data_IF_531103155010
#
_entry.id   IF_531103155010
#
_cell.length_a   1.000
_cell.length_b   1.000
_cell.length_c   1.000
_cell.angle_alpha   90.00
_cell.angle_beta   90.00
_cell.angle_gamma   90.00
#
_symmetry.space_group_name_H-M   'P 1'
#
loop_
_entity.id
_entity.type
_entity.pdbx_description
1 polymer ?
#
# COMPACT_ATOMS: atom_id res chain seq x y z
N UNK A 1 29.62 -28.71 -58.09
CA UNK A 1 29.39 -29.04 -57.18
C UNK A 1 28.34 -28.39 -56.32
N UNK A 2 27.92 -29.12 -55.24
CA UNK A 2 27.08 -28.97 -54.19
C UNK A 2 25.06 -28.43 -54.49
N UNK A 3 24.46 -29.49 -53.61
CA UNK A 3 23.02 -29.58 -53.75
C UNK A 3 22.76 -30.44 -52.72
N UNK A 4 22.96 -29.99 -51.22
CA UNK A 4 22.55 -31.07 -50.36
C UNK A 4 21.58 -29.83 -49.16
N UNK A 5 20.36 -29.85 -49.17
CA UNK A 5 19.29 -29.46 -48.99
C UNK A 5 19.14 -30.96 -47.26
N UNK A 6 19.48 -29.96 -46.39
CA UNK A 6 19.10 -30.75 -45.25
C UNK A 6 17.63 -30.31 -44.52
N UNK A 7 16.96 -31.00 -44.41
CA UNK A 7 15.42 -30.72 -43.86
C UNK A 7 15.88 -30.23 -42.30
N UNK A 8 15.00 -28.74 -42.14
CA UNK A 8 14.77 -28.07 -40.95
C UNK A 8 14.28 -28.94 -40.22
N UNK A 9 14.74 -29.85 -38.93
CA UNK A 9 14.10 -30.41 -37.75
C UNK A 9 13.06 -29.02 -36.87
N UNK A 10 11.42 -29.11 -37.46
CA UNK A 10 10.74 -28.84 -36.09
C UNK A 10 11.03 -29.02 -34.94
N UNK A 11 11.55 -28.37 -34.05
CA UNK A 11 11.83 -28.32 -32.85
C UNK A 11 10.63 -27.56 -32.08
N UNK A 12 9.34 -28.50 -32.37
CA UNK A 12 8.42 -27.98 -31.56
C UNK A 12 8.47 -27.83 -29.61
N UNK A 13 8.24 -26.55 -29.59
CA UNK A 13 8.59 -25.71 -28.81
C UNK A 13 7.37 -26.18 -27.05
N UNK A 14 8.06 -27.07 -26.28
CA UNK A 14 7.67 -27.17 -24.84
C UNK A 14 7.18 -25.46 -24.73
N UNK A 15 6.45 -24.94 -24.95
CA UNK A 15 6.32 -23.62 -23.83
C UNK A 15 5.76 -24.01 -22.74
N UNK A 16 6.29 -24.24 -21.58
CA UNK A 16 5.22 -24.16 -20.62
C UNK A 16 4.87 -23.18 -20.50
N UNK A 17 3.46 -23.25 -19.56
CA UNK A 17 2.17 -22.34 -19.94
C UNK A 17 2.86 -21.59 -18.09
N UNK A 18 3.94 -21.11 -18.33
CA UNK A 18 4.36 -20.24 -17.01
C UNK A 18 3.60 -19.01 -16.72
N UNK A 19 2.64 -18.49 -17.31
CA UNK A 19 2.60 -17.29 -17.17
C UNK A 19 1.11 -17.28 -16.27
N UNK A 20 0.12 -18.05 -15.99
CA UNK A 20 -1.54 -18.24 -15.64
C UNK A 20 -0.98 -18.28 -14.25
N UNK A 21 0.19 -19.11 -13.65
CA UNK A 21 0.52 -18.95 -12.34
C UNK A 21 0.51 -17.60 -11.69
N UNK A 22 1.57 -16.75 -12.08
CA UNK A 22 1.80 -15.35 -11.61
C UNK A 22 0.63 -14.31 -11.27
N UNK A 23 -0.20 -14.03 -12.02
CA UNK A 23 -1.49 -13.34 -11.46
C UNK A 23 -2.24 -14.33 -10.50
N UNK A 24 -2.81 -15.67 -10.54
CA UNK A 24 -3.25 -15.97 -9.47
C UNK A 24 -2.68 -16.29 -8.14
N UNK A 25 -1.74 -16.06 -8.18
CA UNK A 25 -0.28 -16.01 -6.89
C UNK A 25 -1.00 -15.07 -5.96
N UNK A 26 -0.60 -13.82 -6.79
CA UNK A 26 -0.82 -12.34 -6.43
C UNK A 26 -2.45 -12.29 -5.89
N UNK A 27 -3.76 -13.07 -6.31
CA UNK A 27 -4.81 -13.07 -6.14
C UNK A 27 -4.84 -13.95 -4.84
N UNK A 28 -4.27 -15.39 -4.75
CA UNK A 28 -4.07 -15.83 -4.09
C UNK A 28 -3.83 -15.50 -2.72
N UNK A 29 -2.49 -14.96 -2.78
CA UNK A 29 -1.73 -14.26 -1.52
C UNK A 29 -2.87 -12.65 -1.13
N UNK A 30 -3.39 -12.43 -1.77
CA UNK A 30 -4.19 -11.32 -1.14
C UNK A 30 -5.04 -11.85 -0.39
N UNK A 31 -5.75 -13.20 -0.77
CA UNK A 31 -6.73 -13.63 -0.42
C UNK A 31 -6.73 -14.42 0.67
N UNK A 32 -5.49 -14.76 0.93
CA UNK A 32 -4.83 -15.31 2.37
C UNK A 32 -4.43 -13.95 3.02
N UNK A 33 -3.89 -13.15 2.62
CA UNK A 33 -4.09 -12.44 3.95
C UNK A 33 -5.21 -11.28 4.46
N UNK A 34 -5.96 -11.53 3.16
CA UNK A 34 -7.43 -11.04 3.85
C UNK A 34 -8.12 -11.89 4.64
N UNK A 35 -7.82 -13.00 4.47
CA UNK A 35 -8.55 -14.24 5.57
C UNK A 35 -7.44 -14.53 6.55
N UNK A 36 -6.58 -14.38 6.25
CA UNK A 36 -5.37 -14.05 7.83
C UNK A 36 -5.93 -12.89 8.73
N UNK A 37 -6.44 -11.75 8.02
CA UNK A 37 -6.73 -10.73 9.12
C UNK A 37 -8.44 -10.65 9.34
N UNK A 38 -8.82 -11.11 8.82
CA UNK A 38 -10.34 -11.76 9.24
C UNK A 38 -10.38 -12.73 10.20
N UNK A 39 -9.26 -13.21 9.99
CA UNK A 39 -9.14 -14.52 11.15
C UNK A 39 -8.62 -13.88 12.38
N UNK A 40 -7.42 -12.93 12.30
CA UNK A 40 -7.00 -12.48 13.38
C UNK A 40 -7.85 -11.46 14.40
N UNK A 41 -8.82 -10.99 13.53
CA UNK A 41 -10.08 -10.00 14.05
C UNK A 41 -10.55 -11.02 14.66
N UNK A 42 -11.33 -11.94 14.09
CA UNK A 42 -12.31 -13.02 14.89
C UNK A 42 -11.21 -13.52 16.14
N UNK A 43 -10.31 -14.34 16.25
CA UNK A 43 -9.16 -14.24 17.15
C UNK A 43 -9.42 -13.23 18.34
N UNK A 44 -8.89 -12.08 17.89
CA UNK A 44 -8.90 -10.98 19.10
C UNK A 44 -10.34 -10.61 19.32
N UNK A 45 -11.44 -10.60 19.26
CA UNK A 45 -12.92 -11.00 19.25
C UNK A 45 -12.99 -11.61 20.62
N UNK A 46 -12.08 -13.32 20.26
CA UNK A 46 -12.73 -14.13 21.52
C UNK A 46 -12.09 -14.01 22.58
N UNK A 47 -10.95 -12.69 22.85
CA UNK A 47 -10.01 -12.71 24.12
C UNK A 47 -10.84 -12.18 25.04
N UNK A 48 -12.34 -11.61 25.25
CA UNK A 48 -12.38 -10.57 26.11
C UNK A 48 -13.16 -11.38 27.35
N UNK A 49 -13.09 -13.14 27.36
CA UNK A 49 -13.63 -13.42 28.56
C UNK A 49 -12.62 -14.58 29.18
N UNK A 50 -11.50 -13.48 29.69
CA UNK A 50 -10.68 -14.27 30.75
C UNK A 50 -10.40 -13.85 32.26
N UNK A 51 -11.17 -13.71 32.94
CA UNK A 51 -11.15 -13.30 34.25
C UNK A 51 -9.92 -13.51 34.65
N UNK A 52 -10.08 -12.01 35.11
CA UNK A 52 -8.54 -11.51 36.22
C UNK A 52 -8.20 -12.92 36.99
N UNK A 53 -6.64 -13.21 36.80
CA UNK A 53 -5.91 -13.96 37.19
C UNK A 53 -5.45 -13.44 38.99
N UNK A 54 -6.36 -14.32 40.19
CA UNK A 54 -5.92 -13.49 41.18
C UNK A 54 -4.35 -13.87 41.19
N UNK A 55 -3.37 -12.86 41.31
CA UNK A 55 -2.39 -12.63 42.03
C UNK A 55 -2.83 -13.06 43.61
N UNK A 56 -2.25 -14.31 43.74
CA UNK A 56 -2.18 -14.56 45.28
C UNK A 56 -0.70 -13.70 45.71
N UNK A 57 -0.73 -12.61 46.27
CA UNK A 57 0.31 -11.82 46.99
C UNK A 57 0.45 -12.59 48.19
N UNK A 58 1.37 -13.44 48.27
CA UNK A 58 1.63 -14.09 49.65
C UNK A 58 2.27 -13.15 50.63
N UNK A 59 1.48 -12.66 51.54
CA UNK A 59 2.29 -11.72 52.82
C UNK A 59 3.00 -12.94 53.21
N UNK A 60 4.45 -12.50 53.53
CA UNK A 60 5.05 -13.06 53.88
C UNK A 60 5.50 -12.80 55.53
N UNK A 61 4.58 -13.47 56.02
CA UNK A 61 4.03 -13.34 57.74
C UNK A 61 5.30 -13.78 57.98
N UNK A 62 5.92 -13.07 58.64
CA UNK A 62 7.52 -13.95 59.60
C UNK A 62 7.25 -14.17 60.48
N UNK A 63 7.97 -15.60 60.56
CA UNK A 63 8.78 -16.28 62.03
C UNK A 63 7.06 -16.97 62.36
N UNK A 64 6.66 -18.66 61.87
CA UNK A 64 6.27 -19.17 62.77
C UNK A 64 7.68 -20.65 62.56
N UNK A 65 8.09 -21.09 63.84
CA UNK A 65 8.85 -21.89 64.19
C UNK A 65 7.78 -23.17 64.42
N UNK A 66 7.61 -24.34 63.81
CA UNK A 66 7.30 -25.65 63.23
C UNK A 66 7.79 -25.89 64.55
N UNK A 67 7.28 -26.55 66.05
CA UNK A 67 7.75 -27.11 67.01
C UNK A 67 6.95 -28.26 67.12
N UNK A 68 7.44 -29.24 66.71
CA UNK A 68 6.43 -30.10 66.58
C UNK A 68 5.98 -31.68 67.87
N UNK A 69 5.12 -30.67 69.03
CA UNK A 69 5.09 -31.57 70.00
C UNK A 69 3.75 -32.26 69.90
N UNK A 70 3.24 -33.68 69.81
CA UNK A 70 2.52 -34.36 69.58
C UNK A 70 1.38 -34.48 71.08
N UNK A 71 0.40 -33.73 71.71
CA UNK A 71 -0.93 -33.30 72.07
C UNK A 71 -2.10 -34.53 71.61
N UNK A 72 -2.15 -35.30 73.02
CA UNK A 72 -3.25 -36.24 72.19
C UNK A 72 -4.65 -35.53 72.12
N UNK A 73 -5.16 -35.94 71.31
CA UNK A 73 -6.38 -35.05 70.95
C UNK A 73 -7.66 -35.37 71.83
N UNK A 74 -8.04 -34.73 72.33
CA UNK A 74 -9.52 -34.39 72.87
C UNK A 74 -10.68 -33.54 72.03
N UNK A 75 -11.29 -35.10 71.80
CA UNK A 75 -11.93 -34.32 70.55
C UNK A 75 -13.53 -33.29 71.20
N UNK A 76 -13.47 -32.07 71.00
CA UNK A 76 -14.10 -31.30 71.42
C UNK A 76 -15.18 -30.84 69.74
N UNK A 77 -16.54 -30.97 69.77
CA UNK A 77 -17.53 -31.17 68.77
C UNK A 77 -17.35 -29.55 69.15
N UNK A 78 -17.19 -28.89 67.76
CA UNK A 78 -17.94 -27.24 67.66
C UNK A 78 -19.05 -27.36 66.91
N UNK A 79 -20.12 -26.75 67.42
CA UNK A 79 -21.36 -26.10 66.58
C UNK A 79 -20.95 -25.28 65.38
N UNK A 80 -20.79 -26.03 64.05
CA UNK A 80 -20.74 -25.55 63.01
C UNK A 80 -21.93 -24.33 62.49
N UNK A 81 -22.04 -23.39 62.99
CA UNK A 81 -22.88 -22.09 62.07
C UNK A 81 -22.40 -21.06 61.51
N UNK A 82 -22.07 -21.49 60.25
CA UNK A 82 -21.61 -20.11 59.40
C UNK A 82 -22.84 -19.40 58.77
N UNK A 83 -23.03 -18.54 58.62
CA UNK A 83 -24.27 -17.90 58.08
C UNK A 83 -24.08 -17.87 56.91
N UNK A 84 -25.27 -17.81 55.86
CA UNK A 84 -25.32 -17.86 54.83
C UNK A 84 -23.97 -16.40 54.13
N UNK A 85 -22.98 -16.24 53.53
CA UNK A 85 -22.70 -15.21 52.84
C UNK A 85 -23.88 -14.94 51.45
N UNK A 86 -24.13 -13.74 51.70
CA UNK A 86 -24.83 -12.88 50.30
C UNK A 86 -23.96 -12.74 49.19
N UNK A 87 -24.04 -13.56 47.97
CA UNK A 87 -23.31 -13.04 46.95
C UNK A 87 -23.47 -11.13 46.59
N UNK A 88 -22.33 -10.61 46.36
CA UNK A 88 -22.56 -9.55 46.42
C UNK A 88 -23.61 -9.14 44.63
N UNK A 89 -24.29 -8.09 44.46
CA UNK A 89 -25.28 -7.37 43.74
C UNK A 89 -24.27 -7.53 42.58
N UNK A 90 -23.95 -8.20 41.13
CA UNK A 90 -23.49 -7.81 40.18
C UNK A 90 -24.04 -6.94 39.58
N UNK A 91 -23.26 -5.60 39.07
CA UNK A 91 -23.68 -4.22 38.78
C UNK A 91 -23.90 -4.37 37.25
N UNK A 92 -24.53 -5.51 36.27
CA UNK A 92 -24.67 -5.31 35.29
C UNK A 92 -24.54 -3.67 34.52
N UNK A 93 -22.87 -3.52 33.81
CA UNK A 93 -23.14 -3.03 32.96
C UNK A 93 -24.10 -2.91 32.04
N UNK A 94 -25.21 -2.70 32.09
CA UNK A 94 -26.20 -2.93 30.73
C UNK A 94 -26.49 -1.24 30.04
N UNK A 95 -24.85 -1.17 29.19
CA UNK A 95 -25.12 0.42 28.48
C UNK A 95 -24.82 0.34 27.36
N UNK A 96 -23.37 -1.17 26.84
CA UNK A 96 -22.83 -0.01 25.42
C UNK A 96 -22.85 -1.45 25.11
N UNK A 97 -23.61 -2.54 24.86
CA UNK A 97 -23.27 -3.50 23.68
C UNK A 97 -23.27 -3.58 22.39
N UNK A 98 -23.69 -2.27 22.09
CA UNK A 98 -23.92 -1.92 20.53
C UNK A 98 -23.06 -1.37 19.78
N UNK A 99 -21.96 -0.15 21.16
CA UNK A 99 -21.25 0.21 20.30
C UNK A 99 -19.94 -0.61 19.61
N UNK A 100 -19.49 -1.47 20.07
CA UNK A 100 -18.49 -2.87 19.06
C UNK A 100 -19.46 -3.14 17.72
N UNK A 101 -20.64 -3.44 17.71
CA UNK A 101 -21.43 -3.87 16.34
C UNK A 101 -20.89 -2.43 15.55
N UNK A 102 -21.31 -1.16 16.10
CA UNK A 102 -21.50 -0.14 15.06
C UNK A 102 -19.88 0.05 14.41
N UNK A 103 -18.97 -0.12 15.50
CA UNK A 103 -17.50 0.04 15.20
C UNK A 103 -16.96 -0.73 14.18
N UNK A 104 -17.52 -2.19 14.50
CA UNK A 104 -17.14 -3.02 13.78
C UNK A 104 -17.89 -3.02 12.08
N UNK A 105 -19.04 -2.55 12.01
CA UNK A 105 -20.08 -2.12 10.99
C UNK A 105 -19.23 -0.72 10.15
N UNK A 106 -18.74 -0.10 10.87
CA UNK A 106 -17.61 1.32 9.97
C UNK A 106 -16.63 0.76 9.88
N UNK A 107 -15.90 0.04 10.24
CA UNK A 107 -14.55 -0.93 10.09
C UNK A 107 -14.53 -1.64 8.85
N UNK A 108 -15.84 -2.47 8.76
CA UNK A 108 -16.50 -3.33 7.43
C UNK A 108 -16.91 -2.36 6.00
N UNK A 109 -17.37 -1.40 6.97
CA UNK A 109 -17.87 -0.07 5.25
C UNK A 109 -16.39 0.56 4.84
N UNK A 110 -15.30 0.96 5.46
CA UNK A 110 -14.43 1.42 5.68
C UNK A 110 -13.61 0.25 4.51
N UNK A 111 -13.68 -0.85 4.69
CA UNK A 111 -12.52 -1.89 3.78
C UNK A 111 -13.37 -2.00 3.00
N UNK A 112 -14.84 -1.98 2.49
CA UNK A 112 -15.39 -2.21 1.70
C UNK A 112 -15.72 -1.64 0.36
N UNK A 113 -15.40 0.22 1.58
CA UNK A 113 -14.83 1.07 0.02
C UNK A 113 -14.14 0.97 -0.31
N UNK A 114 -13.07 1.00 0.69
CA UNK A 114 -11.51 0.63 0.14
C UNK A 114 -10.84 -0.41 -1.29
N UNK A 115 -11.91 -1.85 -0.77
CA UNK A 115 -11.91 -2.64 -1.92
C UNK A 115 -12.57 -2.20 -3.49
N UNK A 116 -13.75 -1.70 -3.22
CA UNK A 116 -14.31 -0.94 -4.17
C UNK A 116 -13.56 0.11 -4.88
N UNK A 117 -13.04 0.90 -4.37
CA UNK A 117 -11.99 1.61 -5.21
C UNK A 117 -10.95 1.20 -5.55
N UNK A 118 -10.32 0.38 -4.90
CA UNK A 118 -9.18 -0.40 -5.52
C UNK A 118 -9.77 -1.44 -6.83
N UNK A 119 -10.83 -2.03 -6.64
CA UNK A 119 -11.13 -2.76 -7.79
C UNK A 119 -11.73 -2.01 -8.92
N UNK A 120 -12.56 -0.42 -8.70
CA UNK A 120 -12.19 0.21 -9.99
C UNK A 120 -11.41 1.18 -10.33
N UNK A 121 -10.45 1.26 -9.59
CA UNK A 121 -9.08 1.38 -10.08
C UNK A 121 -8.47 0.35 -11.18
N UNK A 122 -8.32 -1.00 -10.11
CA UNK A 122 -7.81 -1.95 -11.36
C UNK A 122 -8.84 -1.62 -12.62
N UNK A 123 -10.02 -2.20 -12.63
CA UNK A 123 -10.98 -1.76 -13.53
C UNK A 123 -10.83 -0.72 -14.63
N UNK A 124 -10.53 0.68 -14.13
CA UNK A 124 -9.96 1.67 -15.14
C UNK A 124 -8.27 1.37 -15.61
N UNK A 125 -7.32 0.50 -14.77
CA UNK A 125 -5.89 -0.08 -15.34
C UNK A 125 -6.35 -1.01 -16.57
N UNK A 126 -7.06 -2.11 -16.37
CA UNK A 126 -7.23 -2.87 -16.83
C UNK A 126 -8.31 -2.85 -18.46
N UNK A 127 -9.17 -1.77 -18.36
CA UNK A 127 -10.20 -1.54 -19.37
C UNK A 127 -9.07 -0.24 -20.03
N UNK A 128 -7.74 -0.43 -20.21
CA UNK A 128 -6.93 0.16 -21.21
C UNK A 128 -5.70 -0.93 -21.28
N UNK A 129 -6.23 -1.83 -21.31
CA UNK A 129 -5.45 -3.57 -22.09
C UNK A 129 -6.91 -4.02 -23.16
N UNK A 130 -6.20 -2.89 -24.54
CA UNK A 130 -7.31 -4.11 -24.97
C UNK A 130 -6.44 -5.17 -25.21
N UNK A 131 -7.17 -6.28 -25.12
CA UNK A 131 -7.00 -7.84 -25.73
C UNK A 131 -6.47 -7.72 -27.07
N UNK A 132 -5.03 -8.37 -27.29
CA UNK A 132 -4.63 -8.85 -28.56
C UNK A 132 -2.95 -8.84 -28.39
N UNK A 133 -2.59 -10.00 -27.81
CA UNK A 133 -1.98 -10.84 -27.59
C UNK A 133 -2.06 -11.46 -29.49
N UNK A 134 -2.29 -11.06 -30.42
CA UNK A 134 -2.36 -11.98 -31.31
C UNK A 134 -1.80 -10.60 -32.73
N UNK A 135 -0.76 -11.13 -33.48
CA UNK A 135 -0.37 -10.56 -34.28
C UNK A 135 -0.55 -9.30 -35.26
N UNK A 136 0.41 -8.58 -34.72
CA UNK A 136 1.22 -7.34 -35.43
C UNK A 136 2.55 -6.77 -35.37
N UNK A 137 2.92 -8.19 -35.86
CA UNK A 137 4.13 -7.67 -36.95
C UNK A 137 3.75 -6.18 -38.39
N UNK A 138 4.30 -5.31 -38.19
CA UNK A 138 3.99 -4.10 -38.97
C UNK A 138 2.65 -3.54 -38.23
N UNK A 139 2.84 -2.87 -36.99
CA UNK A 139 2.68 -1.66 -36.86
C UNK A 139 4.07 -0.69 -36.49
N UNK A 140 4.22 0.06 -37.83
CA UNK A 140 4.77 0.92 -37.88
C UNK A 140 4.82 1.93 -36.71
N UNK A 141 5.81 2.02 -35.90
CA UNK A 141 5.88 2.44 -34.43
C UNK A 141 6.07 4.05 -34.63
N UNK A 142 4.79 4.87 -34.93
CA UNK A 142 4.47 6.41 -34.48
C UNK A 142 4.88 6.40 -33.24
N UNK A 143 6.26 6.88 -32.56
CA UNK A 143 5.90 6.98 -31.69
C UNK A 143 5.02 8.62 -31.16
N UNK A 144 3.98 7.91 -30.41
CA UNK A 144 2.89 9.28 -30.02
C UNK A 144 3.96 10.25 -28.92
N UNK A 145 4.47 11.02 -29.77
CA UNK A 145 5.22 12.28 -28.66
C UNK A 145 4.15 13.43 -28.06
N UNK A 146 4.49 13.34 -26.78
CA UNK A 146 4.17 14.10 -25.75
C UNK A 146 3.31 15.40 -26.17
N UNK A 147 2.29 15.88 -26.18
CA UNK A 147 1.95 17.39 -26.09
C UNK A 147 1.92 18.34 -25.33
N UNK A 148 2.50 19.70 -25.49
CA UNK A 148 2.52 21.03 -24.87
C UNK A 148 1.52 20.82 -23.69
N UNK A 149 0.01 20.46 -24.60
CA UNK A 149 -0.74 19.98 -23.44
C UNK A 149 -1.20 19.29 -22.65
N UNK A 150 -0.73 17.89 -22.90
CA UNK A 150 -0.89 16.47 -21.98
C UNK A 150 0.56 16.92 -21.17
N UNK A 151 1.53 17.75 -21.04
CA UNK A 151 2.64 18.25 -20.10
C UNK A 151 2.26 18.73 -19.16
N UNK A 152 1.37 20.16 -19.62
CA UNK A 152 0.36 21.06 -18.72
C UNK A 152 -0.06 20.38 -17.69
N UNK A 153 -0.82 19.39 -18.20
CA UNK A 153 -1.89 19.07 -17.57
C UNK A 153 -1.08 17.49 -16.50
N UNK A 154 0.09 16.76 -16.97
CA UNK A 154 0.78 16.04 -15.92
C UNK A 154 1.40 17.22 -15.04
N UNK A 155 2.35 17.98 -15.02
CA UNK A 155 2.81 19.10 -14.27
C UNK A 155 1.79 19.34 -13.00
N UNK A 156 0.68 19.78 -13.67
CA UNK A 156 -0.47 20.25 -12.85
C UNK A 156 -1.03 19.09 -11.91
N UNK A 157 -1.07 17.87 -12.18
CA UNK A 157 -1.37 16.64 -11.47
C UNK A 157 -0.43 16.79 -10.09
N UNK A 158 0.88 16.55 -10.80
CA UNK A 158 2.19 16.43 -9.68
C UNK A 158 2.56 17.70 -8.94
N UNK A 159 1.62 18.66 -9.29
CA UNK A 159 1.98 19.74 -8.35
C UNK A 159 0.82 20.02 -7.02
N UNK A 160 -0.77 19.58 -7.57
CA UNK A 160 -1.70 19.31 -6.91
C UNK A 160 -1.17 17.85 -6.10
N UNK A 161 0.01 16.68 -6.20
CA UNK A 161 -0.16 15.86 -4.89
C UNK A 161 0.94 16.67 -4.81
N UNK A 162 1.77 17.19 -4.45
CA UNK A 162 2.95 18.05 -3.77
C UNK A 162 1.93 19.12 -2.57
N UNK A 163 0.90 19.60 -3.31
CA UNK A 163 -0.10 20.21 -2.19
C UNK A 163 -0.70 19.40 -1.11
N UNK A 164 -1.55 18.50 -1.50
CA UNK A 164 -2.29 17.60 -0.91
C UNK A 164 -2.02 16.35 -0.33
N UNK A 165 -0.50 15.75 -0.59
CA UNK A 165 -0.16 14.60 0.70
C UNK A 165 0.15 15.30 1.63
N UNK A 166 0.12 14.90 2.86
CA UNK A 166 0.58 15.63 3.93
C UNK A 166 1.80 15.46 4.09
N UNK A 167 2.57 14.12 4.48
CA UNK A 167 4.36 13.94 4.40
C UNK A 167 4.89 14.44 3.32
N UNK A 168 5.79 14.78 3.04
CA UNK A 168 7.16 15.84 2.25
C UNK A 168 7.61 14.64 1.60
N UNK A 169 7.66 13.27 1.92
CA UNK A 169 8.63 12.16 1.53
C UNK A 169 7.24 11.27 0.36
N UNK A 170 6.31 10.86 1.13
CA UNK A 170 5.60 10.93 0.49
C UNK A 170 4.82 11.80 -0.85
N UNK A 171 4.83 12.76 -0.53
CA UNK A 171 4.17 13.82 -1.68
C UNK A 171 4.82 14.04 -3.10
N UNK A 172 6.59 13.97 -2.57
CA UNK A 172 7.70 13.74 -3.92
C UNK A 172 7.12 12.38 -4.54
N UNK A 173 7.25 11.26 -4.05
CA UNK A 173 7.19 10.17 -5.05
C UNK A 173 5.75 10.16 -5.40
N UNK A 174 3.98 10.84 -4.79
CA UNK A 174 3.08 10.76 -5.48
C UNK A 174 3.06 11.50 -6.29
N UNK A 175 3.48 12.61 -6.59
CA UNK A 175 4.00 13.54 -7.63
C UNK A 175 5.01 12.96 -9.00
N UNK A 176 6.13 12.73 -8.56
CA UNK A 176 6.55 11.89 -9.36
C UNK A 176 5.69 10.64 -10.25
N UNK A 177 4.81 9.79 -9.61
CA UNK A 177 3.84 8.61 -10.07
C UNK A 177 2.63 9.80 -10.55
N UNK A 178 2.13 10.17 -10.62
CA UNK A 178 1.05 11.17 -10.79
C UNK A 178 1.68 12.12 -12.47
N UNK A 179 2.96 12.31 -12.60
CA UNK A 179 3.61 12.47 -13.96
C UNK A 179 3.76 11.18 -14.70
N UNK A 180 3.85 10.12 -14.72
CA UNK A 180 4.37 8.99 -15.12
C UNK A 180 2.71 8.10 -15.27
N UNK A 181 1.94 8.71 -14.66
CA UNK A 181 0.25 8.40 -14.73
C UNK A 181 -0.47 9.30 -15.78
N UNK A 182 0.04 10.35 -15.53
CA UNK A 182 -0.84 11.21 -16.30
C UNK A 182 -0.10 11.35 -18.10
N UNK A 183 1.29 11.31 -18.00
CA UNK A 183 1.82 10.61 -19.38
C UNK A 183 1.37 9.46 -19.90
N UNK A 184 1.30 8.76 -19.01
CA UNK A 184 1.04 7.54 -19.81
C UNK A 184 -0.73 7.35 -20.05
N UNK A 185 -1.70 8.18 -20.11
CA UNK A 185 -2.48 8.50 -19.83
C UNK A 185 -2.93 9.38 -21.23
N UNK A 186 -1.99 9.92 -21.41
CA UNK A 186 -1.95 10.35 -22.53
C UNK A 186 -2.06 9.72 -24.05
N UNK A 187 -1.68 8.27 -24.29
CA UNK A 187 -1.06 7.11 -25.27
C UNK A 187 -0.18 6.54 -24.89
N UNK A 188 1.16 7.31 -24.63
CA UNK A 188 2.52 7.47 -24.21
C UNK A 188 2.79 5.93 -23.43
N UNK A 189 3.14 5.13 -24.05
CA UNK A 189 3.33 3.97 -23.55
C UNK A 189 4.92 3.76 -23.32
N UNK A 190 5.37 3.42 -21.57
CA UNK A 190 6.31 3.01 -21.42
C UNK A 190 7.03 1.70 -21.64
N UNK A 191 8.11 1.50 -22.26
CA UNK A 191 9.09 0.00 -22.46
C UNK A 191 8.65 -1.01 -21.64
N UNK A 192 8.75 -1.79 -21.44
CA UNK A 192 8.99 -2.80 -20.46
C UNK A 192 10.46 -2.97 -19.82
N UNK A 193 10.98 -2.76 -20.17
CA UNK A 193 12.26 -2.61 -19.31
C UNK A 193 12.38 -1.11 -19.05
N UNK A 194 11.90 0.06 -19.50
CA UNK A 194 11.91 1.34 -19.33
C UNK A 194 12.00 1.60 -18.13
N UNK A 195 12.64 2.26 -16.84
CA UNK A 195 12.22 2.51 -15.34
C UNK A 195 11.24 3.79 -15.40
N UNK A 196 10.47 4.22 -14.35
CA UNK A 196 9.62 5.29 -14.16
C UNK A 196 10.13 6.31 -14.32
N UNK A 197 12.04 6.66 -14.22
CA UNK A 197 13.00 7.60 -14.12
C UNK A 197 12.78 7.90 -15.53
N UNK A 198 13.71 7.23 -16.44
CA UNK A 198 14.23 6.85 -17.72
C UNK A 198 12.65 7.38 -18.67
N UNK A 199 11.42 6.85 -17.98
CA UNK A 199 10.11 7.17 -19.02
C UNK A 199 9.56 8.64 -18.97
N UNK A 200 9.82 9.16 -17.18
CA UNK A 200 9.56 10.92 -17.19
C UNK A 200 10.67 11.47 -18.09
N UNK A 201 11.70 11.52 -17.40
CA UNK A 201 12.95 11.98 -17.68
C UNK A 201 12.83 12.12 -19.86
N UNK A 202 13.19 11.17 -20.16
CA UNK A 202 12.72 11.41 -21.60
C UNK A 202 11.45 11.85 -22.31
N UNK A 203 10.83 11.87 -22.00
CA UNK A 203 9.21 12.30 -22.78
C UNK A 203 9.61 13.98 -22.07
N UNK A 204 9.64 14.73 -20.73
CA UNK A 204 9.59 15.46 -20.67
C UNK A 204 10.52 16.48 -21.22
N UNK A 205 12.21 15.67 -21.98
CA UNK A 205 13.07 16.36 -22.18
C UNK A 205 13.09 16.64 -23.52
N UNK A 206 12.23 15.64 -24.57
CA UNK A 206 11.72 16.12 -25.18
C UNK A 206 10.98 17.43 -25.88
N UNK A 207 10.67 17.78 -24.93
CA UNK A 207 9.71 19.05 -24.94
C UNK A 207 10.45 20.18 -24.81
N UNK A 208 12.21 20.19 -24.73
CA UNK A 208 12.93 21.10 -24.53
C UNK A 208 13.01 21.76 -23.42
N UNK A 209 12.10 21.06 -22.33
CA UNK A 209 12.33 22.10 -20.83
C UNK A 209 13.04 22.25 -20.33
N UNK A 210 13.41 22.92 -19.17
CA UNK A 210 15.15 22.97 -18.18
C UNK A 210 14.94 21.93 -17.59
N UNK A 211 16.25 21.43 -17.90
CA UNK A 211 17.06 20.05 -17.77
C UNK A 211 17.56 19.93 -16.22
N UNK A 212 18.06 21.46 -15.82
CA UNK A 212 18.06 21.30 -14.35
C UNK A 212 17.31 21.30 -13.64
N UNK A 213 16.10 21.89 -13.37
CA UNK A 213 14.73 21.84 -12.90
C UNK A 213 14.36 20.11 -13.27
N UNK A 214 14.41 19.17 -14.18
CA UNK A 214 13.47 18.11 -14.06
C UNK A 214 14.95 17.36 -13.80
N UNK A 215 16.40 17.59 -13.57
CA UNK A 215 17.46 16.52 -13.26
C UNK A 215 17.11 16.92 -11.80
N UNK A 216 16.62 17.97 -11.01
CA UNK A 216 16.51 18.17 -9.37
C UNK A 216 15.47 17.84 -8.88
N UNK A 217 14.02 17.72 -9.83
CA UNK A 217 13.51 17.33 -9.18
C UNK A 217 13.69 15.41 -9.34
N UNK A 218 14.39 14.91 -10.36
CA UNK A 218 14.13 13.27 -10.15
C UNK A 218 15.28 12.97 -8.87
N UNK A 219 16.18 13.69 -8.53
CA UNK A 219 16.54 13.51 -7.67
C UNK A 219 16.34 13.51 -6.49
N UNK A 220 14.98 14.66 -6.15
CA UNK A 220 14.27 14.48 -4.97
C UNK A 220 13.28 13.24 -4.74
N UNK A 221 12.85 12.91 -5.97
CA UNK A 221 12.31 11.78 -6.29
C UNK A 221 12.84 10.10 -5.37
N UNK A 222 14.58 10.31 -6.66
CA UNK A 222 15.42 9.23 -5.94
C UNK A 222 15.74 9.08 -4.59
N UNK A 223 15.96 10.11 -3.68
CA UNK A 223 16.17 10.40 -2.75
C UNK A 223 15.03 9.88 -1.26
N UNK A 224 13.94 10.42 -2.11
CA UNK A 224 12.91 9.40 -0.87
C UNK A 224 12.56 8.22 -1.54
N UNK A 225 12.63 7.41 -2.49
CA UNK A 225 12.85 6.27 -2.75
C UNK A 225 14.25 5.54 -2.36
N UNK A 226 15.14 5.57 -1.52
CA UNK A 226 16.60 4.80 -1.80
C UNK A 226 17.03 5.81 -0.39
N UNK A 227 17.02 7.03 -0.10
CA UNK A 227 17.69 7.86 1.53
C UNK A 227 17.05 7.30 2.58
N UNK A 228 17.94 7.18 3.38
CA UNK A 228 17.32 6.69 4.47
C UNK A 228 16.80 7.67 5.51
N UNK A 229 17.15 9.02 5.55
CA UNK A 229 16.23 10.44 5.97
C UNK A 229 15.42 10.55 5.24
N UNK A 230 14.18 10.92 5.68
CA UNK A 230 12.89 11.03 5.54
C UNK A 230 13.01 12.41 4.90
N UNK A 231 12.51 13.31 3.65
CA UNK A 231 12.43 14.41 3.33
C UNK A 231 11.99 15.61 3.97
N UNK A 232 12.02 16.43 4.21
CA UNK A 232 11.52 17.79 5.31
C UNK A 232 10.83 18.30 3.73
N UNK A 233 9.92 19.76 5.12
CA UNK A 233 9.35 20.65 4.12
C UNK A 233 9.61 21.15 2.85
N UNK A 234 11.61 21.78 3.28
CA UNK A 234 12.16 22.36 2.21
C UNK A 234 12.33 21.28 1.38
N UNK A 235 12.37 20.26 1.40
CA UNK A 235 12.58 19.51 0.06
C UNK A 235 10.76 19.64 -1.20
N UNK A 236 10.30 19.55 -0.27
CA UNK A 236 8.41 20.15 -1.07
C UNK A 236 8.32 21.24 -2.06
N UNK A 237 8.63 22.18 -1.22
CA UNK A 237 9.17 23.56 -1.31
C UNK A 237 10.15 23.62 -2.52
N UNK A 238 10.87 23.02 -2.76
CA UNK A 238 11.75 22.30 -3.43
C UNK A 238 11.54 21.98 -5.07
N UNK A 239 10.85 20.86 -4.75
CA UNK A 239 9.68 20.14 -5.90
C UNK A 239 8.90 21.56 -6.41
N UNK A 240 8.26 21.85 -5.46
CA UNK A 240 7.17 22.67 -6.16
C UNK A 240 7.78 23.84 -7.11
N UNK A 241 9.07 24.67 -6.56
CA UNK A 241 10.07 25.08 -7.79
C UNK A 241 10.42 24.63 -8.92
N UNK A 242 10.61 23.59 -8.97
CA UNK A 242 11.37 22.96 -10.06
C UNK A 242 9.87 22.71 -11.21
N UNK A 243 8.58 22.40 -10.74
CA UNK A 243 7.65 22.21 -11.22
C UNK A 243 6.57 23.53 -11.73
N UNK A 244 7.25 24.52 -11.05
CA UNK A 244 6.65 25.63 -11.45
C UNK A 244 7.95 26.31 -12.17
N UNK A 245 9.06 26.07 -12.12
CA UNK A 245 10.19 26.38 -13.39
C UNK A 245 9.67 25.64 -14.66
N UNK A 246 9.61 23.82 -14.51
CA UNK A 246 9.15 23.47 -16.01
C UNK A 246 7.87 23.90 -16.56
N UNK A 247 6.69 24.56 -15.64
CA UNK A 247 5.73 24.90 -15.84
C UNK A 247 5.76 26.22 -17.04
N UNK A 248 6.83 26.84 -16.46
CA UNK A 248 6.74 28.39 -17.01
C UNK A 248 7.56 28.15 -18.27
N UNK A 249 8.78 26.90 -18.31
CA UNK A 249 9.44 27.04 -19.64
C UNK A 249 8.22 26.06 -20.85
N UNK A 250 7.74 25.82 -20.69
CA UNK A 250 6.03 25.11 -20.98
C UNK A 250 5.50 26.31 -21.60
N UNK A 251 4.91 27.05 -21.05
CA UNK A 251 4.14 28.37 -21.38
C UNK A 251 5.20 29.15 -22.46
N UNK A 252 6.32 29.14 -22.15
CA UNK A 252 7.20 30.01 -22.91
C UNK A 252 7.27 29.30 -24.56
N UNK A 253 7.27 28.03 -24.73
CA UNK A 253 7.29 26.82 -25.91
C UNK A 253 5.98 27.27 -26.66
N UNK A 254 5.29 26.64 -25.89
CA UNK A 254 3.67 27.16 -26.41
C UNK A 254 3.50 28.85 -26.93
N UNK A 255 4.14 29.36 -26.55
CA UNK A 255 3.68 31.35 -27.16
C UNK A 255 4.78 31.23 -28.04
N UNK A 256 5.67 30.27 -28.34
CA UNK A 256 6.86 29.99 -29.95
C UNK A 256 5.65 29.75 -30.78
N UNK A 257 5.41 28.72 -30.32
CA UNK A 257 4.66 27.67 -31.40
C UNK A 257 3.23 28.47 -32.09
N UNK A 258 2.57 29.77 -31.58
CA UNK A 258 1.34 30.49 -31.40
C UNK A 258 1.77 31.62 -32.62
N UNK A 259 3.15 31.48 -32.80
CA UNK A 259 3.86 32.62 -33.70
C UNK A 259 4.17 32.29 -34.50
N UNK A 260 4.61 31.13 -34.76
CA UNK A 260 4.98 30.52 -36.26
C UNK A 260 4.15 30.04 -37.36
#
# INVERSE_FOLDING_TARGET
MSGARLPVRTQQGRRSSRGDVGDHRIVVVVVLCAMLGALALVTLGAGADRGEIAVFTEERGDGIEWESTPEPEDELELPSQTPPLEPPEQVGDDGDGWVPYLLMGLAAAVLLAGVVWIALRMRALSRRRPDTAADTEDSEDAEEELTTQQARAALDDARARLSTVVDAHDAVIAAWLALERTIAAAGIRRRPSQTTLEFVQGELSDLHLDAEALDQLSHLYRRALFDAQPLDERARESALACLDLLTQDLDSVRAGEARS
#
